data_IF_696426381245
#
_entry.id   IF_696426381245
#
_cell.length_a   1.000
_cell.length_b   1.000
_cell.length_c   1.000
_cell.angle_alpha   90.00
_cell.angle_beta   90.00
_cell.angle_gamma   90.00
#
_symmetry.space_group_name_H-M   'P 1'
#
loop_
_entity.id
_entity.type
_entity.pdbx_description
1 polymer ?
#
# COMPACT_ATOMS: atom_id res chain seq x y z
N UNK A 1 -9.97 1.45 16.65
CA UNK A 1 -10.10 2.46 16.01
C UNK A 1 -10.45 2.54 14.77
N UNK A 2 -11.42 3.53 13.98
CA UNK A 2 -10.80 3.30 12.49
C UNK A 2 -10.41 4.80 11.91
N UNK A 3 -9.33 4.73 11.02
CA UNK A 3 -8.47 5.51 10.31
C UNK A 3 -8.17 5.11 9.22
N UNK A 4 -7.54 6.44 8.33
CA UNK A 4 -6.63 6.31 6.64
C UNK A 4 -5.21 5.59 6.83
N UNK A 5 -4.87 5.00 5.63
CA UNK A 5 -3.33 5.39 5.97
C UNK A 5 -2.97 5.49 4.42
N UNK A 6 -1.76 6.47 4.58
CA UNK A 6 -0.87 6.85 3.73
C UNK A 6 0.48 5.48 3.58
N UNK A 7 0.81 5.07 2.75
CA UNK A 7 1.32 3.93 2.39
C UNK A 7 2.42 4.65 1.59
N UNK A 8 3.71 4.36 1.68
CA UNK A 8 4.84 4.73 0.36
C UNK A 8 5.32 3.23 0.57
N UNK A 9 5.21 2.86 -0.44
CA UNK A 9 5.96 1.00 -0.85
C UNK A 9 7.41 1.68 -2.12
N UNK A 10 8.46 0.54 -1.78
CA UNK A 10 9.35 0.62 -2.50
C UNK A 10 8.91 -1.00 -3.54
N UNK A 11 8.93 -1.01 -5.03
CA UNK A 11 8.60 -1.98 -5.34
C UNK A 11 9.38 -2.26 -6.61
N UNK A 12 9.75 -3.46 -6.98
CA UNK A 12 9.99 -3.86 -8.45
C UNK A 12 9.31 -2.92 -9.62
N UNK A 13 10.11 -2.64 -10.45
CA UNK A 13 9.61 -2.13 -12.10
C UNK A 13 9.29 -3.22 -12.63
N UNK A 14 8.03 -3.77 -12.25
CA UNK A 14 7.77 -5.19 -13.39
C UNK A 14 6.45 -4.83 -13.65
N UNK A 15 5.63 -5.83 -14.80
CA UNK A 15 4.08 -5.54 -14.84
C UNK A 15 3.47 -6.32 -13.64
N UNK A 16 2.51 -5.88 -13.66
CA UNK A 16 1.62 -6.70 -12.77
C UNK A 16 1.79 -6.50 -10.93
N UNK A 17 2.76 -5.77 -10.63
CA UNK A 17 3.52 -5.28 -9.48
C UNK A 17 1.99 -4.65 -8.57
N UNK A 18 1.19 -3.65 -9.61
CA UNK A 18 0.20 -2.88 -8.79
C UNK A 18 -1.10 -3.62 -8.49
N UNK A 19 -1.11 -4.48 -9.26
CA UNK A 19 -2.15 -5.62 -9.31
C UNK A 19 -2.19 -6.69 -8.05
N UNK A 20 -0.81 -7.09 -8.05
CA UNK A 20 -0.79 -8.04 -6.36
C UNK A 20 -1.19 -6.90 -5.19
N UNK A 21 -0.53 -5.60 -5.50
CA UNK A 21 -0.09 -5.17 -4.51
C UNK A 21 -2.35 -4.87 -4.02
N UNK A 22 -3.14 -4.27 -4.82
CA UNK A 22 -4.37 -4.22 -4.72
C UNK A 22 -5.29 -5.44 -4.44
N UNK A 23 -4.70 -6.36 -4.67
CA UNK A 23 -5.14 -8.21 -4.47
C UNK A 23 -4.75 -7.84 -2.53
N UNK A 24 -3.98 -7.37 -2.13
CA UNK A 24 -3.81 -7.64 -0.78
C UNK A 24 -4.38 -6.67 0.06
N UNK A 25 -4.80 -5.89 -0.11
CA UNK A 25 -5.70 -4.42 -0.08
C UNK A 25 -7.25 -4.85 -0.01
N UNK A 26 -7.48 -5.71 -1.46
CA UNK A 26 -8.63 -6.35 -1.06
C UNK A 26 -9.04 -7.49 -0.35
N UNK A 27 -7.92 -8.45 -0.05
CA UNK A 27 -8.17 -9.67 0.89
C UNK A 27 -8.31 -9.16 2.61
N UNK A 28 -7.78 -7.89 2.63
CA UNK A 28 -8.40 -7.39 3.93
C UNK A 28 -9.25 -6.71 4.37
N UNK A 29 -10.34 -6.47 3.10
CA UNK A 29 -11.06 -5.87 3.06
C UNK A 29 -10.89 -4.42 3.28
N UNK A 30 -9.51 -3.62 2.84
CA UNK A 30 -9.56 -2.36 2.68
C UNK A 30 -9.07 -1.68 1.38
N UNK A 31 -10.56 -0.47 1.00
CA UNK A 31 -10.75 0.29 -0.37
C UNK A 31 -9.25 1.38 -0.27
N UNK A 32 -8.73 1.05 -1.53
CA UNK A 32 -7.66 2.06 -1.95
C UNK A 32 -8.64 3.55 -2.54
N UNK A 33 -8.23 4.42 -2.16
CA UNK A 33 -8.68 5.75 -2.50
C UNK A 33 -8.09 6.37 -3.04
N UNK A 34 -6.69 6.75 -3.57
CA UNK A 34 -5.84 6.99 -4.12
C UNK A 34 -4.36 6.13 -4.61
N UNK A 35 -4.09 5.99 -5.51
CA UNK A 35 -2.84 5.13 -5.94
C UNK A 35 -1.72 6.23 -6.94
N UNK A 36 -0.64 6.43 -6.25
CA UNK A 36 -0.04 7.01 -6.97
C UNK A 36 1.74 6.01 -7.27
N UNK A 37 1.59 5.87 -8.46
CA UNK A 37 3.14 4.90 -9.53
C UNK A 37 3.90 6.45 -9.93
N UNK A 38 5.30 5.68 -9.37
CA UNK A 38 6.41 6.76 -9.95
C UNK A 38 7.49 5.80 -10.39
N UNK A 39 8.17 5.76 -11.51
CA UNK A 39 9.14 4.69 -11.97
C UNK A 39 10.85 5.97 -12.13
N UNK A 40 11.12 5.77 -11.77
CA UNK A 40 12.60 6.42 -11.97
C UNK A 40 13.74 5.34 -11.77
N UNK A 41 14.71 5.40 -13.00
CA UNK A 41 16.33 4.22 -13.18
C UNK A 41 16.05 2.97 -12.48
N UNK A 42 14.58 2.16 -13.21
CA UNK A 42 14.40 0.82 -12.89
C UNK A 42 14.18 0.62 -11.32
N UNK A 43 13.53 1.99 -10.68
CA UNK A 43 12.75 1.11 -9.52
C UNK A 43 11.38 1.75 -9.67
N UNK A 44 10.45 1.58 -8.85
CA UNK A 44 9.08 2.04 -9.02
C UNK A 44 8.91 2.40 -7.69
N UNK A 45 8.15 3.26 -7.27
CA UNK A 45 7.45 3.79 -5.60
C UNK A 45 6.00 3.29 -6.20
N UNK A 46 5.37 2.89 -4.94
CA UNK A 46 3.86 3.19 -5.15
C UNK A 46 3.36 3.89 -3.64
N UNK A 47 2.60 4.59 -4.38
CA UNK A 47 2.03 5.70 -2.61
C UNK A 47 0.52 5.02 -2.93
N UNK A 48 0.07 4.57 -1.75
CA UNK A 48 -1.60 4.26 -1.52
C UNK A 48 -1.46 5.16 -0.61
N UNK A 49 -2.93 5.65 -0.72
CA UNK A 49 -4.02 6.32 0.28
C UNK A 49 -5.02 5.47 0.43
N UNK A 50 -5.60 4.91 1.53
CA UNK A 50 -6.44 4.04 1.60
C UNK A 50 -8.15 5.04 1.95
N UNK A 51 -8.98 4.59 1.94
CA UNK A 51 -10.55 4.48 2.75
C UNK A 51 -10.08 4.43 4.33
N UNK A 52 -11.57 4.90 5.07
CA UNK A 52 -11.48 4.39 6.24
C UNK A 52 -11.59 2.93 6.42
N UNK A 53 -10.74 2.35 7.28
CA UNK A 53 -10.57 1.02 7.68
C UNK A 53 -10.26 0.67 9.27
N UNK A 54 -10.39 -0.08 9.42
CA UNK A 54 -9.98 -0.89 11.12
C UNK A 54 -8.58 -0.58 10.89
N UNK A 55 -7.90 0.00 12.15
CA UNK A 55 -6.71 -0.15 12.68
C UNK A 55 -5.72 -1.14 12.32
N UNK A 56 -6.34 -2.76 12.67
CA UNK A 56 -6.04 -4.08 12.62
C UNK A 56 -6.12 -3.93 11.44
N UNK A 57 -6.55 -4.47 10.62
CA UNK A 57 -7.15 -4.51 9.12
C UNK A 57 -5.77 -3.57 8.42
N UNK A 58 -5.69 -2.51 8.31
CA UNK A 58 -4.91 -1.89 8.21
C UNK A 58 -3.53 -2.16 8.37
N UNK A 59 -3.01 -2.61 9.65
CA UNK A 59 -1.76 -3.57 10.37
C UNK A 59 -1.57 -4.35 9.80
N UNK A 60 -3.07 -5.31 9.28
CA UNK A 60 -2.71 -6.81 8.32
C UNK A 60 -2.19 -6.44 7.42
N UNK A 61 -2.90 -5.96 6.82
CA UNK A 61 -2.80 -5.12 5.20
C UNK A 61 -0.98 -4.76 4.96
N UNK A 62 -0.32 -4.15 5.93
CA UNK A 62 0.74 -3.36 5.59
C UNK A 62 2.06 -4.89 6.21
N UNK A 63 1.56 -5.86 6.80
CA UNK A 63 2.01 -6.89 7.42
C UNK A 63 2.48 -7.90 6.00
N UNK A 64 1.01 -8.24 5.42
CA UNK A 64 1.12 -8.78 3.95
C UNK A 64 1.86 -8.33 3.16
N UNK A 65 2.01 -6.81 2.69
CA UNK A 65 2.34 -6.30 1.85
C UNK A 65 3.92 -6.52 1.83
N UNK A 66 4.88 -6.56 3.35
CA UNK A 66 6.23 -6.60 3.57
C UNK A 66 6.22 -7.85 2.85
N UNK A 67 5.63 -8.91 2.63
CA UNK A 67 6.06 -10.24 2.56
C UNK A 67 5.89 -10.14 0.95
N UNK A 68 5.27 -9.64 0.10
CA UNK A 68 5.17 -9.62 -1.01
C UNK A 68 6.47 -9.69 -2.13
N UNK A 69 6.88 -10.63 -3.04
CA UNK A 69 8.37 -10.78 -3.37
C UNK A 69 8.26 -9.50 -3.95
N UNK A 70 7.28 -8.48 -4.63
CA UNK A 70 7.30 -7.87 -5.66
C UNK A 70 7.70 -6.24 -5.07
N UNK A 71 7.48 -6.22 -3.45
CA UNK A 71 7.90 -5.26 -2.31
C UNK A 71 9.10 -5.47 -2.26
N UNK A 72 9.98 -4.81 -2.24
CA UNK A 72 11.52 -4.42 -1.64
C UNK A 72 11.37 -4.03 -0.02
N UNK A 73 10.26 -2.98 -0.22
CA UNK A 73 9.92 -2.29 1.35
C UNK A 73 9.28 -1.50 1.72
N UNK A 74 8.93 -0.98 2.92
CA UNK A 74 7.79 -0.45 3.23
C UNK A 74 8.61 1.13 3.79
N UNK A 75 8.82 2.35 2.70
CA UNK A 75 9.23 3.07 2.72
C UNK A 75 8.81 3.72 4.29
N UNK A 76 7.23 4.27 4.10
CA UNK A 76 6.60 4.77 5.58
C UNK A 76 5.12 4.35 5.32
N UNK A 77 4.39 5.00 6.32
CA UNK A 77 3.26 4.29 7.20
C UNK A 77 2.80 5.87 7.52
N UNK A 78 1.91 6.33 7.68
CA UNK A 78 1.03 7.58 7.98
C UNK A 78 -0.21 7.37 8.38
N UNK A 79 -0.56 7.45 9.56
CA UNK A 79 -2.18 7.39 9.52
C UNK A 79 -2.79 9.10 9.00
N UNK A 80 -3.56 9.08 8.16
CA UNK A 80 -4.35 10.45 7.94
C UNK A 80 -5.40 11.06 8.71
N UNK A 81 -5.30 11.76 9.27
CA UNK A 81 -6.05 12.70 9.82
C UNK A 81 -6.33 13.82 9.32
N UNK A 82 -8.05 13.85 9.54
CA UNK A 82 -8.85 14.75 8.30
C UNK A 82 -9.31 14.08 7.21
N UNK A 83 -10.65 15.08 7.26
CA UNK A 83 -11.04 14.29 5.90
C UNK A 83 -10.22 14.61 4.16
#
# INVERSE_FOLDING_TARGET
VVTRYHISLDVADKPGVLAQVATVFAEHGVSIDTVRQSGKDGEASLVVVTHRASDAALGGTVEALRKLDTVRGVASIMRVEGE
#
